data_IF_070705570535
#
_entry.id   IF_070705570535
#
_cell.length_a   1.000
_cell.length_b   1.000
_cell.length_c   1.000
_cell.angle_alpha   90.00
_cell.angle_beta   90.00
_cell.angle_gamma   90.00
#
_symmetry.space_group_name_H-M   'P 1'
#
loop_
_entity.id
_entity.type
_entity.pdbx_description
1 polymer ?
#
# COMPACT_ATOMS: atom_id res chain seq x y z
N UNK A 1 -17.65 -13.95 7.86
CA UNK A 1 -17.79 -15.01 6.87
C UNK A 1 -16.13 -14.99 6.57
N UNK A 2 -15.47 -15.96 6.53
CA UNK A 2 -14.06 -16.73 6.21
C UNK A 2 -14.69 -17.23 5.03
N UNK A 3 -13.79 -16.47 3.89
CA UNK A 3 -13.96 -17.22 2.27
C UNK A 3 -12.71 -17.68 2.22
N UNK A 4 -13.03 -18.96 1.34
CA UNK A 4 -11.70 -19.71 1.23
C UNK A 4 -10.51 -18.71 0.24
N UNK A 5 -9.32 -18.71 -0.57
CA UNK A 5 -8.94 -18.24 -1.37
C UNK A 5 -8.98 -18.23 -3.00
N UNK A 6 -9.70 -19.33 -3.30
CA UNK A 6 -10.18 -19.48 -4.70
C UNK A 6 -11.60 -18.63 -4.41
N UNK A 7 -12.69 -18.75 -3.48
CA UNK A 7 -13.67 -17.88 -3.50
C UNK A 7 -13.72 -16.77 -3.39
N UNK A 8 -12.14 -15.98 -3.17
CA UNK A 8 -12.18 -14.22 -3.13
C UNK A 8 -11.79 -14.30 -4.38
N UNK A 9 -10.83 -15.08 -5.10
CA UNK A 9 -10.52 -14.68 -6.47
C UNK A 9 -11.47 -14.41 -7.61
N UNK A 10 -12.73 -15.46 -7.28
CA UNK A 10 -13.82 -15.84 -8.11
C UNK A 10 -14.59 -13.80 -7.96
N UNK A 11 -14.62 -13.77 -6.58
CA UNK A 11 -15.15 -12.49 -6.48
C UNK A 11 -15.06 -11.29 -6.92
N UNK A 12 -13.03 -11.49 -6.71
CA UNK A 12 -12.69 -10.43 -7.90
C UNK A 12 -12.40 -10.35 -9.31
N UNK A 13 -12.89 -11.42 -9.97
CA UNK A 13 -13.21 -11.89 -11.24
C UNK A 13 -14.77 -10.77 -11.45
N UNK A 14 -15.50 -11.49 -10.58
CA UNK A 14 -16.86 -11.09 -10.42
C UNK A 14 -16.97 -9.03 -10.81
N UNK A 15 -16.11 -8.62 -9.58
CA UNK A 15 -16.25 -7.25 -9.61
C UNK A 15 -15.55 -6.51 -10.60
N UNK A 16 -14.31 -7.26 -11.67
CA UNK A 16 -14.04 -7.13 -12.88
C UNK A 16 -15.19 -6.53 -13.96
N UNK A 17 -15.77 -8.14 -14.12
CA UNK A 17 -16.74 -8.69 -15.44
C UNK A 17 -17.93 -8.21 -15.04
N UNK A 18 -18.39 -8.00 -14.26
CA UNK A 18 -19.95 -7.90 -13.59
C UNK A 18 -19.67 -6.06 -13.25
N UNK A 19 -19.07 -6.16 -12.53
CA UNK A 19 -19.27 -4.60 -11.77
C UNK A 19 -18.20 -3.88 -12.22
N UNK A 20 -17.93 -3.80 -13.65
CA UNK A 20 -16.71 -3.40 -14.21
C UNK A 20 -15.61 -1.96 -13.74
N UNK A 21 -15.36 -2.80 -12.31
CA UNK A 21 -14.49 -2.47 -11.44
C UNK A 21 -12.95 -1.50 -11.67
N UNK A 22 -12.70 -0.67 -11.79
CA UNK A 22 -11.52 -0.16 -12.44
C UNK A 22 -10.48 -0.92 -11.53
N UNK A 23 -10.60 -1.62 -10.33
CA UNK A 23 -9.26 -1.92 -9.57
C UNK A 23 -10.08 -2.68 -8.71
N UNK A 24 -8.92 -3.60 -7.80
CA UNK A 24 -9.67 -4.77 -6.80
C UNK A 24 -8.98 -3.52 -5.44
N UNK A 25 -9.56 -3.19 -4.61
CA UNK A 25 -8.82 -2.26 -3.23
C UNK A 25 -9.09 -3.37 -2.41
N UNK A 26 -7.91 -4.02 -1.52
CA UNK A 26 -7.72 -4.29 -0.10
C UNK A 26 -7.24 -3.75 0.52
N UNK A 27 -8.41 -3.65 1.59
CA UNK A 27 -8.33 -2.31 2.98
C UNK A 27 -8.08 -3.37 3.92
N UNK A 28 -6.74 -2.76 4.72
CA UNK A 28 -6.29 -3.75 5.93
C UNK A 28 -6.20 -4.75 5.79
N UNK A 29 -5.98 -5.63 5.09
CA UNK A 29 -5.45 -6.72 4.62
C UNK A 29 -4.20 -7.86 5.85
N UNK A 30 -3.53 -7.06 6.38
CA UNK A 30 -2.16 -6.78 7.11
C UNK A 30 -2.56 -8.42 8.07
N UNK A 31 -3.02 -8.73 8.56
CA UNK A 31 -3.33 -10.04 9.27
C UNK A 31 -4.16 -11.26 8.41
N UNK A 32 -3.96 -11.32 7.36
CA UNK A 32 -4.45 -12.13 6.37
C UNK A 32 -3.64 -12.18 5.70
N UNK A 33 -2.38 -11.63 4.90
CA UNK A 33 -1.37 -11.53 3.51
C UNK A 33 -1.44 -12.72 3.15
N UNK A 34 -0.99 -14.05 3.81
CA UNK A 34 -0.87 -15.27 3.35
C UNK A 34 -2.02 -15.86 2.33
N UNK A 35 -3.09 -15.56 2.78
CA UNK A 35 -4.74 -15.74 2.48
C UNK A 35 -4.99 -14.80 0.88
N UNK A 36 -4.73 -13.72 1.24
CA UNK A 36 -4.68 -12.94 0.13
C UNK A 36 -3.70 -12.99 -1.01
N UNK A 37 -2.57 -13.24 -0.23
CA UNK A 37 -1.46 -13.75 -1.65
C UNK A 37 -1.72 -15.03 -2.50
N UNK A 38 -2.55 -16.18 -2.03
CA UNK A 38 -2.98 -17.23 -2.40
C UNK A 38 -4.34 -17.03 -3.33
N UNK A 39 -5.38 -16.07 -2.95
CA UNK A 39 -6.43 -15.37 -3.95
C UNK A 39 -6.41 -14.54 -4.64
N UNK A 40 -4.99 -13.44 -4.57
CA UNK A 40 -4.09 -13.06 -5.68
C UNK A 40 -3.75 -13.59 -6.87
N UNK A 41 -2.70 -15.01 -6.70
CA UNK A 41 -2.32 -16.21 -7.44
C UNK A 41 -3.50 -16.31 -8.12
N UNK A 42 -4.27 -17.10 -7.96
CA UNK A 42 -5.95 -17.68 -8.00
C UNK A 42 -6.70 -17.11 -8.99
N UNK A 43 -6.75 -15.83 -8.45
CA UNK A 43 -7.07 -14.80 -9.17
C UNK A 43 -6.89 -14.14 -11.20
N UNK A 44 -5.70 -14.32 -10.60
CA UNK A 44 -4.43 -13.95 -11.93
C UNK A 44 -4.58 -15.02 -13.00
N UNK A 45 -4.23 -15.99 -12.50
CA UNK A 45 -5.06 -17.34 -13.00
C UNK A 45 -6.37 -17.89 -13.50
N UNK A 46 -7.20 -16.74 -13.20
CA UNK A 46 -8.85 -16.81 -13.41
C UNK A 46 -8.62 -15.33 -14.67
N UNK A 47 -7.54 -14.88 -14.84
CA UNK A 47 -7.93 -13.76 -15.78
C UNK A 47 -7.94 -12.42 -14.86
N UNK A 48 -7.85 -12.22 -13.76
CA UNK A 48 -7.65 -10.69 -13.29
C UNK A 48 -6.98 -9.87 -14.58
N UNK A 49 -7.19 -8.84 -14.58
CA UNK A 49 -6.31 -7.25 -15.45
C UNK A 49 -6.53 -6.40 -14.74
N UNK A 50 -7.50 -6.05 -13.69
CA UNK A 50 -7.48 -4.71 -13.04
C UNK A 50 -6.59 -4.53 -12.25
N UNK A 51 -5.99 -3.64 -11.81
CA UNK A 51 -4.75 -3.53 -10.71
C UNK A 51 -5.23 -3.61 -9.33
N UNK A 52 -4.33 -4.28 -8.66
CA UNK A 52 -4.59 -4.63 -7.43
C UNK A 52 -4.18 -3.10 -6.70
N UNK A 53 -4.64 -3.14 -5.36
CA UNK A 53 -4.78 -1.88 -4.67
C UNK A 53 -4.21 -2.42 -3.18
N UNK A 54 -3.62 -2.09 -2.43
CA UNK A 54 -3.54 -2.33 -1.04
C UNK A 54 -3.42 -1.44 -0.59
N UNK A 55 -4.12 -1.15 -0.07
CA UNK A 55 -4.53 -0.21 1.33
C UNK A 55 -4.25 -0.27 2.38
N UNK A 56 -3.38 0.28 3.68
CA UNK A 56 -2.93 -0.05 4.84
C UNK A 56 -2.61 0.90 5.63
N UNK A 57 -2.78 0.46 6.99
CA UNK A 57 -2.37 1.85 7.95
C UNK A 57 -0.90 2.23 7.78
N UNK A 58 0.30 1.42 7.00
CA UNK A 58 1.99 1.74 6.94
C UNK A 58 2.67 0.35 8.20
N UNK A 59 1.82 -0.47 8.90
CA UNK A 59 2.47 -1.22 10.06
C UNK A 59 2.52 -2.81 9.60
N UNK A 60 2.92 -2.84 8.42
CA UNK A 60 2.98 -4.27 7.87
C UNK A 60 4.85 -4.81 7.87
N UNK A 61 4.33 -6.10 8.17
CA UNK A 61 6.11 -6.64 8.12
C UNK A 61 6.19 -6.86 7.21
N UNK A 62 7.54 -6.36 7.20
CA UNK A 62 8.78 -6.65 5.60
C UNK A 62 8.57 -8.32 4.82
N UNK A 63 8.63 -8.93 5.72
CA UNK A 63 7.88 -10.35 5.41
C UNK A 63 6.86 -10.45 4.48
N UNK A 64 5.63 -9.87 5.16
CA UNK A 64 4.43 -9.68 4.67
C UNK A 64 4.21 -8.87 3.42
N UNK A 65 5.29 -7.44 3.25
CA UNK A 65 5.59 -7.06 1.83
C UNK A 65 6.22 -7.82 1.10
N UNK A 66 7.39 -8.29 1.46
CA UNK A 66 7.96 -9.63 0.42
C UNK A 66 6.99 -10.91 -0.35
N UNK A 67 6.31 -11.30 0.20
CA UNK A 67 5.05 -12.08 -0.38
C UNK A 67 4.27 -11.42 -1.39
N UNK A 68 3.93 -9.95 -0.99
CA UNK A 68 3.40 -9.24 -1.98
C UNK A 68 3.74 -8.25 -3.33
N UNK A 69 5.02 -9.25 -3.48
CA UNK A 69 5.89 -8.23 -4.44
C UNK A 69 5.93 -8.88 -5.57
N UNK A 70 5.47 -8.35 -6.97
CA UNK A 70 5.12 -8.51 -8.03
C UNK A 70 3.45 -8.88 -7.92
N UNK A 71 2.58 -9.18 -6.78
CA UNK A 71 1.21 -9.24 -6.59
C UNK A 71 -0.07 -8.03 -6.43
N UNK A 72 0.66 -6.87 -6.02
CA UNK A 72 0.36 -5.46 -5.50
C UNK A 72 0.52 -4.43 -6.69
N UNK A 73 -0.53 -4.20 -7.35
CA UNK A 73 0.14 -2.89 -8.23
C UNK A 73 0.51 -1.65 -7.91
N UNK A 74 -0.30 -1.55 -6.96
CA UNK A 74 -0.88 -0.01 -6.12
C UNK A 74 -0.49 -0.04 -4.99
N UNK A 75 0.15 0.73 -4.08
CA UNK A 75 0.38 0.68 -2.61
C UNK A 75 0.05 2.15 -2.23
N UNK A 76 -0.69 1.97 -1.06
CA UNK A 76 -1.93 3.45 -0.88
C UNK A 76 -1.71 3.19 0.69
N UNK A 77 -0.54 3.05 1.72
CA UNK A 77 -0.06 3.46 2.79
C UNK A 77 -0.67 5.22 3.36
N UNK A 78 -1.03 4.72 4.70
CA UNK A 78 -1.71 6.08 5.54
C UNK A 78 -0.62 6.12 6.54
N UNK A 79 -0.09 7.06 6.65
CA UNK A 79 1.01 7.64 7.25
C UNK A 79 0.76 8.50 8.21
N UNK A 80 0.52 8.48 9.61
CA UNK A 80 -0.47 9.10 10.43
C UNK A 80 0.42 10.10 11.33
N UNK A 81 1.67 9.65 12.06
CA UNK A 81 2.11 10.24 13.27
C UNK A 81 3.07 9.50 13.32
N UNK A 82 4.36 10.80 13.96
CA UNK A 82 6.12 10.50 13.93
C UNK A 82 6.24 10.53 15.22
N UNK A 83 6.13 11.09 16.30
CA UNK A 83 6.21 10.83 17.75
C UNK A 83 6.36 9.98 18.38
N UNK A 84 7.04 8.42 18.99
CA UNK A 84 6.75 8.04 19.78
C UNK A 84 5.50 7.73 20.79
N UNK A 85 5.74 8.95 21.18
CA UNK A 85 4.71 9.43 22.53
C UNK A 85 3.33 9.44 21.68
N UNK A 86 3.12 9.76 21.03
CA UNK A 86 1.74 10.17 20.08
C UNK A 86 1.70 8.88 19.43
N UNK A 87 2.23 8.30 18.73
CA UNK A 87 2.18 6.67 18.62
C UNK A 87 1.06 5.62 19.39
N UNK A 88 2.36 5.56 20.71
CA UNK A 88 1.63 4.87 21.84
C UNK A 88 0.20 5.58 22.27
N UNK A 89 0.28 7.05 22.06
CA UNK A 89 -1.32 7.05 22.98
C UNK A 89 -2.39 6.96 21.75
N UNK A 90 -2.19 7.29 20.31
CA UNK A 90 -3.40 7.24 19.36
C UNK A 90 -3.32 5.89 19.03
N UNK A 91 -2.14 5.11 18.55
CA UNK A 91 -2.28 3.92 17.72
C UNK A 91 -2.11 2.60 18.58
N UNK A 92 -1.40 2.80 20.09
CA UNK A 92 -0.90 1.64 20.99
C UNK A 92 0.34 1.25 20.66
N UNK A 93 1.07 1.50 19.59
CA UNK A 93 2.07 1.48 18.71
C UNK A 93 3.04 1.99 19.03
N UNK A 94 4.52 2.13 19.92
CA UNK A 94 5.47 3.21 20.19
C UNK A 94 6.26 3.37 18.88
N UNK A 95 6.55 2.10 18.38
CA UNK A 95 7.27 1.88 17.28
C UNK A 95 6.53 2.21 15.88
N UNK A 96 5.54 2.69 15.62
CA UNK A 96 4.45 2.80 14.58
C UNK A 96 5.54 3.94 13.27
N UNK A 97 6.02 4.98 13.89
CA UNK A 97 6.97 5.75 13.10
C UNK A 97 7.65 5.29 11.82
N UNK A 98 8.62 4.44 12.92
CA UNK A 98 9.66 3.76 11.93
C UNK A 98 9.67 2.32 11.31
N UNK A 99 7.85 1.68 11.77
CA UNK A 99 7.81 0.66 11.01
C UNK A 99 7.04 0.99 9.69
N UNK A 100 6.24 2.02 10.21
CA UNK A 100 5.87 3.30 8.81
C UNK A 100 6.78 3.79 7.92
N UNK A 101 7.92 4.12 7.99
CA UNK A 101 9.14 4.52 6.75
C UNK A 101 9.96 3.01 6.43
N UNK A 102 9.79 2.00 7.36
CA UNK A 102 10.61 0.95 6.80
C UNK A 102 9.33 0.53 5.73
N UNK A 103 8.14 0.09 6.31
CA UNK A 103 6.94 -0.64 5.35
C UNK A 103 6.74 0.60 4.14
N UNK A 104 6.95 2.12 4.04
CA UNK A 104 6.57 3.14 2.86
C UNK A 104 7.89 2.73 1.92
N UNK A 105 9.20 2.38 2.27
CA UNK A 105 10.50 2.52 1.66
C UNK A 105 10.40 0.70 1.05
N UNK A 106 9.62 0.02 1.44
CA UNK A 106 9.89 -1.46 0.98
C UNK A 106 8.62 -1.74 -0.28
N UNK A 107 7.20 -0.83 0.04
CA UNK A 107 6.15 -0.99 -0.82
C UNK A 107 6.64 0.12 -1.90
N UNK A 108 7.74 1.22 -1.91
CA UNK A 108 8.40 2.03 -2.55
C UNK A 108 9.06 1.36 -3.63
N UNK A 109 10.07 0.51 -3.33
CA UNK A 109 10.93 -0.58 -4.02
C UNK A 109 10.38 -1.54 -5.11
N UNK A 110 9.33 -1.82 -4.64
CA UNK A 110 8.31 -2.86 -5.34
C UNK A 110 7.67 -2.62 -6.39
N UNK A 111 6.96 -1.17 -6.11
CA UNK A 111 6.11 -0.18 -7.20
C UNK A 111 6.40 0.83 -7.99
N UNK A 112 7.59 1.40 -7.33
CA UNK A 112 8.53 2.65 -7.72
C UNK A 112 7.16 3.92 -7.89
N UNK A 113 7.82 4.50 -8.47
CA UNK A 113 6.48 5.97 -8.84
C UNK A 113 4.95 5.68 -8.88
N UNK A 114 4.28 6.52 -8.76
CA UNK A 114 2.47 6.62 -9.37
C UNK A 114 2.89 6.45 -10.65
N UNK A 115 2.33 5.68 -11.77
CA UNK A 115 2.24 5.90 -13.02
C UNK A 115 0.40 5.63 -13.33
N UNK A 116 -0.24 6.18 -14.56
CA UNK A 116 -1.18 6.49 -14.46
C UNK A 116 -1.47 5.92 -16.22
N UNK A 117 -2.58 5.10 -16.42
CA UNK A 117 -2.98 5.01 -17.89
C UNK A 117 -3.36 6.15 -18.28
N UNK A 118 -3.37 5.85 -19.85
CA UNK A 118 -3.62 6.99 -20.60
C UNK A 118 -5.01 7.48 -20.84
N UNK A 119 -6.39 6.97 -19.86
CA UNK A 119 -7.66 6.83 -19.67
C UNK A 119 -7.45 7.76 -18.19
N UNK A 120 -6.53 8.11 -17.32
CA UNK A 120 -6.20 8.31 -16.14
C UNK A 120 -5.87 7.71 -14.83
N UNK A 121 -6.42 6.37 -15.13
CA UNK A 121 -6.75 5.34 -13.69
C UNK A 121 -4.91 5.14 -13.33
N UNK A 122 -4.95 5.12 -11.81
CA UNK A 122 -3.98 4.49 -11.54
C UNK A 122 -3.53 3.09 -12.08
N UNK A 123 -2.23 3.07 -12.28
CA UNK A 123 -1.46 1.20 -12.88
C UNK A 123 -1.01 1.19 -12.40
N UNK A 124 0.25 1.23 -11.41
CA UNK A 124 1.40 0.71 -10.80
C UNK A 124 1.93 2.04 -9.97
N UNK A 125 2.71 1.98 -8.46
CA UNK A 125 3.25 2.82 -8.27
C UNK A 125 2.41 3.23 -6.49
N UNK A 126 3.54 4.05 -5.94
CA UNK A 126 2.82 4.32 -4.40
C UNK A 126 2.04 5.28 -4.30
N UNK A 127 1.26 5.36 -3.85
CA UNK A 127 0.43 6.54 -3.39
C UNK A 127 0.28 6.91 -2.07
N UNK A 128 1.11 7.46 -1.18
CA UNK A 128 0.95 7.94 0.14
C UNK A 128 0.20 8.80 1.04
N UNK A 129 -0.62 8.29 1.62
CA UNK A 129 -1.74 9.23 2.28
C UNK A 129 -1.50 9.64 3.51
N UNK A 130 -1.33 10.92 3.88
CA UNK A 130 -1.21 11.23 5.79
C UNK A 130 -2.51 12.01 6.12
N UNK A 131 -2.69 11.34 7.23
CA UNK A 131 -4.09 11.69 7.97
C UNK A 131 -3.78 12.65 8.85
N UNK A 132 -3.97 14.29 8.83
CA UNK A 132 -3.98 15.63 9.43
C UNK A 132 -4.78 15.32 10.45
N UNK A 133 -4.24 15.04 11.84
CA UNK A 133 -4.66 15.05 12.96
C UNK A 133 -4.77 16.65 13.59
N UNK A 134 -5.71 17.03 14.21
CA UNK A 134 -5.82 18.13 15.27
C UNK A 134 -5.09 18.99 16.16
N UNK A 135 -3.96 19.75 16.04
CA UNK A 135 -3.17 19.78 17.24
C UNK A 135 -1.88 18.71 16.63
N UNK A 136 -1.65 18.02 15.96
CA UNK A 136 -0.33 17.35 15.43
C UNK A 136 0.34 18.17 14.64
N UNK A 137 0.07 19.20 13.99
CA UNK A 137 0.64 20.01 12.99
C UNK A 137 1.90 19.57 12.46
N UNK A 138 2.49 19.98 13.41
CA UNK A 138 3.87 19.75 13.46
C UNK A 138 5.13 18.43 13.37
N UNK A 139 4.31 17.30 13.32
CA UNK A 139 4.37 16.17 13.42
C UNK A 139 3.48 15.51 11.54
N UNK A 140 2.72 16.31 11.69
CA UNK A 140 2.36 16.15 9.76
C UNK A 140 3.68 17.13 8.66
N UNK A 141 4.17 17.80 8.94
CA UNK A 141 5.37 18.88 8.56
C UNK A 141 6.26 18.06 8.52
N UNK A 142 6.75 17.35 9.35
CA UNK A 142 7.62 16.55 9.69
C UNK A 142 7.70 15.34 8.89
N UNK A 143 6.43 14.26 8.55
CA UNK A 143 6.20 13.53 7.79
C UNK A 143 6.23 14.31 6.38
N UNK A 144 5.67 14.77 6.08
CA UNK A 144 5.92 15.61 4.75
C UNK A 144 7.01 16.19 4.10
N UNK A 145 8.07 16.31 4.96
CA UNK A 145 9.37 16.90 4.78
C UNK A 145 9.93 15.30 4.52
N UNK A 146 9.73 14.08 5.26
CA UNK A 146 10.22 13.18 5.28
C UNK A 146 10.06 12.77 3.76
N UNK A 147 8.82 12.62 3.62
CA UNK A 147 8.14 11.93 2.04
C UNK A 147 8.95 12.71 0.80
N UNK A 148 9.07 14.06 1.11
CA UNK A 148 9.77 15.27 0.05
C UNK A 148 11.09 14.56 -0.11
N UNK A 149 12.15 14.17 1.08
CA UNK A 149 13.14 13.77 0.69
C UNK A 149 13.40 12.56 0.10
N UNK A 150 12.51 11.63 0.54
CA UNK A 150 12.33 10.07 0.04
C UNK A 150 12.17 10.02 -1.47
N UNK A 151 11.46 10.76 -1.60
CA UNK A 151 11.15 11.07 -3.32
C UNK A 151 12.49 12.00 -4.00
N UNK A 152 13.32 12.56 -3.64
CA UNK A 152 14.46 13.17 -3.99
C UNK A 152 15.54 12.54 -4.21
N UNK A 153 15.78 11.76 -3.01
CA UNK A 153 16.86 10.63 -3.09
C UNK A 153 17.18 9.95 -4.01
N UNK A 154 15.95 9.70 -4.78
CA UNK A 154 15.67 8.51 -5.99
C UNK A 154 15.76 8.99 -7.15
N UNK A 155 15.52 10.30 -7.57
CA UNK A 155 15.78 11.48 -8.74
C UNK A 155 17.36 11.37 -9.35
N UNK A 156 18.31 11.36 -8.21
CA UNK A 156 19.56 11.51 -8.19
C UNK A 156 19.74 10.15 -8.43
N UNK A 157 19.28 9.07 -7.80
CA UNK A 157 20.13 7.52 -8.38
C UNK A 157 19.66 7.19 -9.91
N UNK A 158 18.06 7.63 -9.92
CA UNK A 158 18.10 7.51 -11.69
C UNK A 158 18.21 8.33 -12.46
N UNK A 159 18.85 9.77 -12.85
CA UNK A 159 19.07 10.63 -13.61
C UNK A 159 20.68 10.04 -14.27
N UNK A 160 21.18 9.29 -13.72
CA UNK A 160 22.39 8.80 -13.95
C UNK A 160 22.85 7.37 -15.38
N UNK A 161 21.87 7.52 -16.34
CA UNK A 161 21.76 7.21 -17.23
C UNK A 161 21.55 7.34 -18.72
#
# INVERSE_FOLDING_TARGET
MELAPHELAEWMLKLQDVGGCHNINLVTPEHVVPQVVLALLAARELGLRVPVVYNTSAYDSLASLELLDGLVDVYMPDFKVWEAATSRRLLKAEDYAEAARESIRAMHAQVGDLSFSSDGLAKRGLLVRHLVMPGLEEEGKTIMEWLAKEAHDEEEEHGGR
#
